data_IF_507976931280
#
_entry.id   IF_507976931280
#
_cell.length_a   1.000
_cell.length_b   1.000
_cell.length_c   1.000
_cell.angle_alpha   90.00
_cell.angle_beta   90.00
_cell.angle_gamma   90.00
#
_symmetry.space_group_name_H-M   'P 1'
#
loop_
_entity.id
_entity.type
_entity.pdbx_description
1 polymer ?
#
# COMPACT_ATOMS: atom_id res chain seq x y z
N UNK A 1 -2.85 1.08 -1.63
CA UNK A 1 -1.54 0.40 -0.94
C UNK A 1 -0.46 1.29 -1.26
N UNK A 2 -0.19 1.71 -2.09
CA UNK A 2 0.94 3.03 -2.62
C UNK A 2 1.61 3.71 -1.42
N UNK A 3 0.49 4.78 -1.07
CA UNK A 3 0.54 5.46 0.36
C UNK A 3 0.95 4.75 1.29
N UNK A 4 0.78 3.83 1.78
CA UNK A 4 0.27 3.11 3.41
C UNK A 4 1.90 2.55 2.86
N UNK A 5 2.61 2.18 1.65
CA UNK A 5 4.09 1.97 1.56
C UNK A 5 4.58 2.74 1.64
N UNK A 6 4.53 4.28 1.29
CA UNK A 6 5.04 5.00 1.25
C UNK A 6 5.34 5.55 3.12
N UNK A 7 4.18 6.05 3.82
CA UNK A 7 4.26 6.29 4.95
C UNK A 7 5.05 5.31 6.61
N UNK A 8 5.06 3.94 5.96
CA UNK A 8 5.89 2.46 6.52
C UNK A 8 7.40 3.35 6.29
N UNK A 9 7.60 3.39 5.19
CA UNK A 9 9.48 3.96 4.46
C UNK A 9 9.55 5.03 5.39
N UNK A 10 8.74 6.15 5.62
CA UNK A 10 9.27 7.72 5.88
C UNK A 10 9.60 7.67 7.56
N UNK A 11 8.00 6.83 7.67
CA UNK A 11 8.17 6.23 9.96
C UNK A 11 9.78 5.77 10.17
N UNK A 12 9.62 4.52 9.15
CA UNK A 12 11.23 4.30 9.34
C UNK A 12 12.32 4.84 9.39
N UNK A 13 12.83 5.84 7.80
CA UNK A 13 13.50 6.75 7.89
C UNK A 13 13.38 7.52 9.31
N UNK A 14 12.07 8.22 9.34
CA UNK A 14 12.76 9.13 11.17
C UNK A 14 13.19 8.50 11.80
N UNK A 15 12.43 7.26 12.31
CA UNK A 15 13.39 6.35 13.07
C UNK A 15 15.03 6.37 13.19
N UNK A 16 15.35 5.81 12.02
CA UNK A 16 16.79 5.46 11.76
C UNK A 16 17.76 6.98 11.85
N UNK A 17 17.13 8.16 11.29
CA UNK A 17 17.51 9.67 11.41
C UNK A 17 18.05 9.73 12.49
N UNK A 18 17.76 9.73 13.78
CA UNK A 18 18.63 10.14 15.04
C UNK A 18 19.26 9.19 15.12
N UNK A 19 19.98 7.93 14.93
CA UNK A 19 20.34 6.88 15.35
C UNK A 19 21.59 6.96 14.77
N UNK A 20 21.65 7.55 13.57
CA UNK A 20 22.60 7.54 12.32
C UNK A 20 23.40 8.74 12.95
N UNK A 21 22.69 10.12 13.37
CA UNK A 21 23.19 11.13 13.98
C UNK A 21 23.99 10.73 15.29
N UNK A 22 23.79 9.85 16.20
CA UNK A 22 24.16 9.42 17.45
C UNK A 22 25.43 8.80 17.06
N UNK A 23 25.40 7.90 16.00
CA UNK A 23 26.47 6.85 15.66
C UNK A 23 27.90 7.62 14.95
N UNK A 24 27.81 8.70 14.39
CA UNK A 24 28.34 9.87 14.02
C UNK A 24 28.98 10.83 15.34
N UNK A 25 28.17 10.94 16.19
CA UNK A 25 28.88 11.64 17.07
C UNK A 25 29.60 11.09 18.17
N UNK A 26 29.23 9.70 18.41
CA UNK A 26 29.79 8.51 19.45
C UNK A 26 31.32 7.99 18.39
N UNK A 27 31.80 8.63 17.12
CA UNK A 27 32.78 8.08 16.00
C UNK A 27 33.32 9.28 16.04
N UNK A 28 33.06 10.70 16.30
CA UNK A 28 33.72 11.88 16.43
C UNK A 28 34.29 12.04 17.64
N UNK A 29 33.70 10.93 19.16
CA UNK A 29 34.07 11.70 20.15
C UNK A 29 35.73 11.36 20.70
N UNK A 30 36.07 12.23 20.95
CA UNK A 30 37.73 12.10 21.31
C UNK A 30 37.80 11.75 22.92
N UNK A 31 36.63 11.55 23.70
CA UNK A 31 36.98 11.44 24.69
C UNK A 31 36.70 9.87 25.25
N UNK A 32 35.98 9.31 24.41
CA UNK A 32 36.02 8.14 24.67
C UNK A 32 36.99 7.15 24.04
N UNK A 33 37.39 5.86 24.85
CA UNK A 33 38.32 5.17 24.29
C UNK A 33 38.07 4.33 22.81
N UNK A 34 38.43 3.59 22.34
CA UNK A 34 38.39 2.67 20.84
C UNK A 34 37.51 1.31 21.49
N UNK A 35 37.51 0.84 22.76
CA UNK A 35 36.95 -0.36 22.91
C UNK A 35 35.11 0.28 23.11
N UNK A 36 34.85 1.97 24.14
CA UNK A 36 33.67 2.76 24.33
C UNK A 36 33.19 2.93 23.10
N UNK A 37 34.05 3.23 21.83
CA UNK A 37 33.22 3.37 20.30
C UNK A 37 32.91 2.39 20.12
N UNK A 38 33.36 1.36 19.87
CA UNK A 38 33.42 0.19 19.30
C UNK A 38 31.88 -0.42 20.22
N UNK A 39 31.46 -0.53 21.42
CA UNK A 39 30.23 -1.12 22.20
C UNK A 39 29.52 -0.29 21.88
N UNK A 40 29.20 1.16 21.69
CA UNK A 40 28.13 2.42 21.73
C UNK A 40 27.96 1.97 20.32
N UNK A 41 28.77 2.03 19.13
CA UNK A 41 28.56 1.52 18.01
C UNK A 41 27.76 0.46 17.57
N UNK A 42 28.33 -0.72 18.30
CA UNK A 42 27.25 -2.25 17.84
C UNK A 42 25.93 -2.05 18.68
N UNK A 43 25.74 -1.39 19.61
CA UNK A 43 24.73 -0.81 20.45
C UNK A 43 23.44 -0.18 19.35
N UNK A 44 24.08 0.76 18.70
CA UNK A 44 23.57 1.55 17.40
C UNK A 44 23.57 0.69 16.18
N UNK A 45 23.99 -0.03 16.14
CA UNK A 45 23.57 -0.91 14.89
C UNK A 45 22.67 -1.71 15.06
N UNK A 46 22.77 -2.61 16.48
CA UNK A 46 21.97 -3.49 16.99
C UNK A 46 20.16 -2.90 16.66
N UNK A 47 20.29 -1.19 17.21
CA UNK A 47 18.91 -0.80 17.45
C UNK A 47 18.52 -0.71 15.83
N UNK A 48 19.06 -0.24 15.10
CA UNK A 48 19.19 -0.10 13.55
C UNK A 48 18.92 -1.24 12.62
N UNK A 49 19.45 -2.26 12.84
CA UNK A 49 19.47 -3.93 12.33
C UNK A 49 17.62 -4.25 12.78
N UNK A 50 17.15 -3.92 13.74
CA UNK A 50 15.65 -4.12 14.64
C UNK A 50 14.91 -3.38 13.91
N UNK A 51 14.78 -2.16 13.75
CA UNK A 51 14.13 -1.04 12.99
C UNK A 51 13.84 -1.62 11.34
N UNK A 52 15.06 -2.36 10.75
CA UNK A 52 15.08 -2.51 9.40
C UNK A 52 14.60 -3.68 9.17
N UNK A 53 14.65 -4.43 10.14
CA UNK A 53 14.07 -5.76 10.52
C UNK A 53 12.21 -5.85 10.40
N UNK A 54 11.70 -4.62 11.03
CA UNK A 54 10.29 -4.33 11.67
C UNK A 54 9.75 -4.29 9.89
N UNK A 55 10.90 -3.06 9.12
CA UNK A 55 10.45 -2.04 8.12
C UNK A 55 10.00 -3.84 7.07
N UNK A 56 10.65 -4.19 7.03
CA UNK A 56 10.72 -5.42 5.60
C UNK A 56 9.40 -6.49 6.24
N UNK A 57 9.39 -6.97 7.49
CA UNK A 57 8.02 -7.76 8.22
C UNK A 57 6.71 -6.81 7.83
N UNK A 58 6.61 -5.48 7.67
CA UNK A 58 5.70 -4.95 7.93
C UNK A 58 5.09 -4.61 6.54
N UNK A 59 6.24 -4.21 5.57
CA UNK A 59 5.98 -3.95 3.66
C UNK A 59 5.48 -5.40 3.60
N UNK A 60 6.19 -6.52 3.87
CA UNK A 60 5.75 -8.04 3.43
C UNK A 60 4.30 -8.30 4.40
N UNK A 61 4.28 -7.99 5.24
CA UNK A 61 2.60 -8.17 5.72
C UNK A 61 1.48 -7.20 4.72
N UNK A 62 1.95 -5.77 4.78
CA UNK A 62 0.93 -5.29 3.64
C UNK A 62 0.78 -5.50 2.51
N UNK A 63 1.71 -6.44 1.59
CA UNK A 63 1.65 -6.63 0.32
C UNK A 63 0.45 -8.01 0.64
N UNK A 64 1.07 -8.70 1.58
CA UNK A 64 0.56 -10.42 2.14
C UNK A 64 -1.30 -10.39 1.84
N UNK A 65 -1.55 -9.06 3.18
CA UNK A 65 -3.10 -8.56 3.62
C UNK A 65 -3.55 -8.07 2.62
N UNK A 66 -3.01 -7.37 1.31
CA UNK A 66 -3.42 -6.40 0.14
C UNK A 66 -4.12 -7.53 -0.73
N UNK A 67 -3.16 -8.86 -0.77
CA UNK A 67 -3.31 -9.74 -1.58
C UNK A 67 -4.33 -10.63 -1.17
N UNK A 68 -3.95 -11.31 -0.40
CA UNK A 68 -5.39 -11.93 0.33
C UNK A 68 -6.12 -11.30 0.35
N UNK A 69 -6.86 -9.72 0.50
CA UNK A 69 -7.77 -8.90 0.65
C UNK A 69 -8.55 -9.30 -1.12
N UNK A 70 -7.51 -8.95 -1.70
CA UNK A 70 -7.86 -9.41 -3.33
C UNK A 70 -8.58 -10.78 -3.78
N UNK A 71 -7.30 -11.93 -3.37
CA UNK A 71 -7.80 -12.87 -3.60
C UNK A 71 -9.02 -13.76 -2.52
N UNK A 72 -9.54 -13.34 -1.70
CA UNK A 72 -10.88 -13.29 -0.70
C UNK A 72 -11.69 -12.52 -1.79
N UNK A 73 -11.92 -10.94 -2.35
CA UNK A 73 -12.62 -10.90 -2.86
C UNK A 73 -12.66 -11.44 -4.13
N UNK A 74 -11.96 -11.79 -4.61
CA UNK A 74 -11.83 -13.18 -5.99
C UNK A 74 -12.72 -14.12 -5.85
N UNK A 75 -12.72 -14.67 -4.32
CA UNK A 75 -13.15 -15.83 -3.63
C UNK A 75 -14.80 -15.37 -3.34
N UNK A 76 -15.24 -14.01 -3.02
CA UNK A 76 -16.40 -13.42 -3.00
C UNK A 76 -17.28 -12.90 -3.97
N UNK A 77 -16.72 -12.30 -4.76
CA UNK A 77 -17.01 -12.47 -6.43
C UNK A 77 -17.84 -13.35 -6.96
N UNK A 78 -17.60 -14.84 -6.43
CA UNK A 78 -18.89 -16.12 -6.35
C UNK A 78 -19.33 -16.50 -5.24
N UNK A 79 -18.42 -16.35 -4.46
CA UNK A 79 -18.76 -17.17 -3.05
C UNK A 79 -19.42 -17.10 -1.87
N UNK A 80 -19.75 -15.67 -1.65
CA UNK A 80 -20.26 -15.20 -0.50
C UNK A 80 -21.55 -14.07 -0.24
N UNK A 81 -21.38 -13.57 -1.93
CA UNK A 81 -22.43 -12.51 -1.47
C UNK A 81 -23.25 -12.53 -3.31
N UNK A 82 -22.90 -13.34 -3.75
CA UNK A 82 -23.77 -13.63 -4.81
C UNK A 82 -25.29 -14.16 -4.35
N UNK A 83 -26.09 -13.15 -3.48
CA UNK A 83 -27.27 -13.60 -2.98
C UNK A 83 -28.12 -12.82 -3.93
N UNK A 84 -29.72 -13.37 -4.00
CA UNK A 84 -30.64 -13.28 -4.86
C UNK A 84 -30.95 -11.66 -4.82
N UNK A 85 -30.64 -11.36 -3.66
CA UNK A 85 -30.52 -9.68 -3.55
C UNK A 85 -30.09 -8.91 -4.64
N UNK A 86 -28.26 -9.38 -4.85
CA UNK A 86 -27.14 -8.29 -5.40
C UNK A 86 -27.32 -9.16 -6.89
N UNK A 87 -27.91 -10.48 -7.37
CA UNK A 87 -28.59 -11.00 -8.77
C UNK A 87 -29.60 -10.00 -8.99
N UNK A 88 -30.35 -9.77 -8.34
CA UNK A 88 -31.63 -8.85 -8.40
C UNK A 88 -31.24 -7.35 -9.17
N UNK A 89 -30.77 -6.93 -8.11
CA UNK A 89 -29.63 -5.37 -7.90
C UNK A 89 -29.10 -5.71 -8.95
N UNK A 90 -28.26 -5.94 -9.75
CA UNK A 90 -27.39 -6.24 -10.81
C UNK A 90 -28.41 -6.39 -12.56
N UNK A 91 -29.31 -7.40 -12.44
CA UNK A 91 -30.65 -7.52 -13.09
C UNK A 91 -31.48 -6.27 -13.49
N UNK A 92 -31.97 -5.57 -12.21
CA UNK A 92 -32.54 -4.52 -12.12
C UNK A 92 -31.51 -3.41 -13.10
N UNK A 93 -30.05 -2.98 -12.78
CA UNK A 93 -29.25 -1.97 -13.16
C UNK A 93 -29.18 -2.08 -14.58
N UNK A 94 -29.38 -3.84 -14.60
CA UNK A 94 -28.80 -3.80 -16.49
C UNK A 94 -30.16 -3.16 -17.40
N UNK A 95 -31.53 -3.90 -16.73
CA UNK A 95 -32.47 -3.32 -17.37
C UNK A 95 -32.51 -2.18 -16.90
N UNK A 96 -32.83 -1.26 -16.36
CA UNK A 96 -33.08 0.29 -16.66
C UNK A 96 -31.91 1.53 -16.59
N UNK A 97 -30.75 0.60 -17.15
CA UNK A 97 -29.78 1.71 -17.21
C UNK A 97 -29.70 2.76 -18.09
N UNK A 98 -30.66 2.56 -19.43
CA UNK A 98 -30.94 3.26 -20.41
C UNK A 98 -31.69 4.56 -19.57
N UNK A 99 -33.01 4.43 -18.83
CA UNK A 99 -33.32 5.22 -18.22
C UNK A 99 -33.55 6.05 -16.94
N UNK A 100 -32.14 5.35 -16.11
CA UNK A 100 -31.83 5.80 -14.85
C UNK A 100 -31.41 7.77 -15.33
N UNK A 101 -31.33 8.46 -14.39
CA UNK A 101 -31.22 9.97 -14.07
C UNK A 101 -29.74 10.28 -13.19
N UNK A 102 -28.98 11.41 -13.94
CA UNK A 102 -28.05 11.25 -12.78
C UNK A 102 -28.40 11.37 -11.52
N UNK A 103 -29.51 11.68 -10.92
CA UNK A 103 -29.29 11.60 -9.46
C UNK A 103 -29.88 10.44 -8.70
N UNK A 104 -30.45 9.57 -9.64
CA UNK A 104 -30.67 7.76 -9.39
C UNK A 104 -29.66 7.40 -9.57
N UNK A 105 -28.63 7.30 -10.34
CA UNK A 105 -27.00 7.29 -10.56
C UNK A 105 -26.53 7.47 -9.25
N UNK A 106 -26.41 8.51 -8.92
CA UNK A 106 -25.89 9.03 -7.65
C UNK A 106 -26.46 8.23 -6.06
N UNK A 107 -27.30 8.40 -6.12
CA UNK A 107 -28.09 7.51 -5.18
C UNK A 107 -27.97 6.03 -4.70
N UNK A 108 -27.90 5.41 -6.37
CA UNK A 108 -27.35 4.15 -6.26
C UNK A 108 -26.15 3.69 -5.96
N UNK A 109 -25.20 4.41 -6.67
CA UNK A 109 -23.80 4.91 -6.01
C UNK A 109 -23.49 4.89 -3.90
N UNK A 110 -24.35 5.32 -3.60
CA UNK A 110 -24.55 6.22 -2.21
C UNK A 110 -24.97 4.53 -1.20
N UNK A 111 -26.24 4.24 -1.74
CA UNK A 111 -26.64 3.27 -1.27
C UNK A 111 -25.87 1.86 -1.17
N UNK A 112 -25.18 1.94 -2.07
CA UNK A 112 -24.15 0.12 -2.58
C UNK A 112 -22.65 0.23 -2.66
N UNK A 113 -22.15 1.60 -1.77
CA UNK A 113 -20.81 2.23 -1.26
C UNK A 113 -20.43 0.75 -1.19
N UNK A 114 -20.89 -0.08 0.13
CA UNK A 114 -20.15 -1.61 0.79
C UNK A 114 -20.10 -2.34 -0.47
N UNK A 115 -20.43 -2.21 -1.40
CA UNK A 115 -21.46 -3.56 -2.24
C UNK A 115 -20.43 -3.56 -3.83
N UNK A 116 -18.89 -4.21 -3.45
CA UNK A 116 -18.04 -3.96 -5.08
C UNK A 116 -18.06 -4.35 -6.23
N UNK A 117 -19.42 -5.38 -6.39
CA UNK A 117 -19.45 -6.29 -7.33
C UNK A 117 -21.17 -4.57 -7.76
N UNK A 118 -21.68 -4.75 -7.28
CA UNK A 118 -22.66 -3.42 -7.61
C UNK A 118 -22.41 -2.31 -8.04
N UNK A 119 -20.90 -1.45 -7.41
CA UNK A 119 -20.43 -0.73 -7.51
C UNK A 119 -19.70 -0.51 -8.84
N UNK A 120 -19.08 -1.85 -9.15
CA UNK A 120 -18.27 -1.78 -10.34
C UNK A 120 -19.34 -1.60 -11.40
N UNK A 121 -20.69 -2.30 -11.65
CA UNK A 121 -21.38 -2.58 -12.65
C UNK A 121 -21.85 -1.29 -12.65
N UNK A 122 -22.10 -0.39 -11.45
CA UNK A 122 -22.30 1.34 -12.08
C UNK A 122 -21.37 2.22 -12.37
N UNK A 123 -19.96 1.75 -12.57
CA UNK A 123 -18.82 2.71 -13.23
C UNK A 123 -19.27 2.99 -14.49
N UNK A 124 -19.65 2.20 -15.53
CA UNK A 124 -20.25 2.87 -16.97
C UNK A 124 -21.01 3.72 -16.50
N UNK A 125 -21.99 3.45 -15.71
CA UNK A 125 -23.37 4.57 -15.44
C UNK A 125 -22.74 5.80 -15.49
N UNK A 126 -22.20 5.28 -14.00
CA UNK A 126 -21.71 7.08 -13.50
C UNK A 126 -20.77 7.84 -14.45
N UNK A 127 -20.20 7.07 -15.63
CA UNK A 127 -19.46 8.15 -16.29
C UNK A 127 -20.12 8.51 -17.54
N UNK A 128 -21.33 8.07 -17.59
CA UNK A 128 -22.33 8.42 -18.99
C UNK A 128 -23.28 9.59 -17.85
N UNK A 129 -23.18 9.58 -17.24
CA UNK A 129 -23.64 10.75 -16.37
C UNK A 129 -22.82 12.09 -15.74
N UNK A 130 -21.33 11.85 -15.97
CA UNK A 130 -20.36 13.06 -15.34
C UNK A 130 -20.23 12.57 -13.88
N UNK A 131 -20.60 11.57 -13.47
CA UNK A 131 -20.33 11.35 -12.23
C UNK A 131 -19.31 10.54 -11.51
N UNK A 132 -18.27 11.09 -10.30
CA UNK A 132 -16.97 10.74 -10.07
C UNK A 132 -17.17 9.23 -8.65
N UNK A 133 -17.08 8.29 -9.08
CA UNK A 133 -16.89 7.27 -8.09
C UNK A 133 -15.28 7.50 -7.43
N UNK A 134 -15.22 7.18 -6.73
CA UNK A 134 -13.87 7.28 -5.91
C UNK A 134 -13.20 5.57 -6.04
N UNK A 135 -12.81 5.55 -7.23
CA UNK A 135 -12.37 3.87 -7.38
C UNK A 135 -11.05 3.65 -6.03
N UNK A 136 -10.75 3.94 -5.91
CA UNK A 136 -9.45 4.01 -5.16
C UNK A 136 -9.61 2.24 -4.40
N UNK A 137 -10.91 2.21 -3.64
CA UNK A 137 -11.62 1.30 -3.02
C UNK A 137 -11.96 0.21 -3.70
N UNK A 138 -12.04 0.42 -5.13
CA UNK A 138 -12.82 -0.75 -6.49
C UNK A 138 -12.25 -0.89 -7.38
N UNK A 139 -11.46 -0.39 -7.45
CA UNK A 139 -9.50 -1.23 -8.50
C UNK A 139 -8.89 -1.58 -7.75
N UNK A 140 -9.22 -2.90 -7.29
CA UNK A 140 -7.90 -3.68 -7.02
C UNK A 140 -7.63 -4.07 -8.34
N UNK A 141 -6.58 -3.43 -8.64
CA UNK A 141 -5.93 -3.30 -9.79
C UNK A 141 -5.14 -4.90 -9.78
N UNK A 142 -5.56 -5.93 -11.21
CA UNK A 142 -5.31 -6.94 -11.22
C UNK A 142 -4.47 -7.87 -10.06
N UNK A 143 -4.64 -8.73 -9.67
CA UNK A 143 -4.09 -9.25 -8.48
C UNK A 143 -2.49 -9.57 -8.92
N UNK A 144 -2.69 -10.16 -10.28
CA UNK A 144 -1.07 -10.16 -11.36
C UNK A 144 0.28 -8.68 -10.85
N UNK A 145 -0.66 -7.55 -11.00
CA UNK A 145 -0.10 -5.84 -11.11
C UNK A 145 0.11 -5.89 -9.50
N UNK A 146 -0.45 -6.30 -8.85
CA UNK A 146 -0.28 -6.27 -7.21
C UNK A 146 1.19 -7.26 -6.62
N UNK A 147 1.24 -8.43 -7.38
CA UNK A 147 1.84 -9.55 -7.01
C UNK A 147 3.29 -8.80 -8.44
N UNK A 148 3.54 -8.47 -8.70
CA UNK A 148 4.71 -7.92 -10.27
C UNK A 148 5.25 -6.62 -9.35
N UNK A 149 4.30 -6.26 -8.52
CA UNK A 149 4.54 -4.66 -7.77
C UNK A 149 5.19 -4.97 -6.78
N UNK A 150 4.83 -6.12 -6.04
CA UNK A 150 5.67 -7.06 -4.36
C UNK A 150 7.04 -7.66 -4.87
N UNK A 151 6.87 -8.11 -5.94
CA UNK A 151 8.28 -9.05 -6.55
C UNK A 151 9.10 -7.58 -7.04
N UNK A 152 8.63 -6.63 -7.32
CA UNK A 152 9.85 -5.44 -7.73
C UNK A 152 10.45 -4.67 -6.15
N UNK A 153 9.14 -4.45 -5.21
CA UNK A 153 9.07 -3.53 -4.02
C UNK A 153 10.25 -4.69 -2.97
N UNK A 154 10.40 -5.91 -2.79
CA UNK A 154 10.14 -6.58 -1.51
C UNK A 154 11.74 -6.56 -2.08
N UNK A 155 12.53 -7.18 -3.12
CA UNK A 155 14.04 -7.20 -3.01
C UNK A 155 14.95 -5.53 -3.37
N UNK A 156 14.14 -4.16 -3.50
CA UNK A 156 14.91 -3.75 -2.93
C UNK A 156 14.65 -3.29 -1.35
N UNK A 157 13.76 -3.22 -0.54
CA UNK A 157 13.45 -3.37 0.93
C UNK A 157 14.25 -3.97 1.32
N UNK A 158 14.50 -5.26 1.11
CA UNK A 158 15.50 -6.72 1.08
C UNK A 158 17.27 -6.01 1.21
N UNK A 159 17.27 -5.84 -0.10
CA UNK A 159 18.56 -4.78 -0.12
C UNK A 159 18.96 -3.69 0.60
N UNK A 160 18.03 -2.38 1.26
CA UNK A 160 18.41 -1.82 2.37
C UNK A 160 18.68 -2.56 3.21
N UNK A 161 17.75 -3.60 4.35
CA UNK A 161 17.81 -4.34 5.55
C UNK A 161 19.46 -5.19 5.57
N UNK A 162 19.92 -5.37 4.50
CA UNK A 162 21.14 -6.48 4.14
C UNK A 162 22.33 -5.72 3.87
N UNK A 163 22.07 -4.44 3.41
CA UNK A 163 23.15 -3.69 2.74
C UNK A 163 23.38 -2.88 3.90
N UNK A 164 22.85 -2.39 4.83
CA UNK A 164 22.93 -0.97 5.85
C UNK A 164 23.35 -0.16 5.00
N UNK A 165 22.46 -0.03 4.05
CA UNK A 165 22.66 1.41 3.26
C UNK A 165 21.52 2.65 3.53
N UNK A 166 21.65 3.13 4.46
CA UNK A 166 20.69 4.12 5.02
C UNK A 166 20.63 5.07 4.21
N UNK A 167 21.36 5.66 3.09
CA UNK A 167 21.77 6.45 2.17
C UNK A 167 20.93 6.28 1.29
N UNK A 168 20.65 4.82 0.76
CA UNK A 168 19.56 4.37 -0.41
C UNK A 168 18.27 4.38 -0.16
N UNK A 169 17.28 4.45 0.89
CA UNK A 169 15.72 4.41 1.15
C UNK A 169 15.40 5.51 0.82
N UNK A 170 16.28 7.00 0.70
CA UNK A 170 15.00 7.92 -0.33
C UNK A 170 15.54 7.67 -1.94
N UNK A 171 16.39 6.98 -2.27
CA UNK A 171 16.45 6.38 -3.71
C UNK A 171 15.37 5.49 -4.19
N UNK A 172 15.47 4.86 -3.26
CA UNK A 172 14.61 3.63 -3.52
C UNK A 172 13.33 4.18 -3.24
N UNK A 173 12.54 4.54 -2.59
CA UNK A 173 11.52 5.59 -2.61
C UNK A 173 11.00 6.24 -3.84
N UNK A 174 12.59 7.23 -4.33
CA UNK A 174 12.44 7.64 -5.92
C UNK A 174 11.98 6.72 -6.95
N UNK A 175 12.51 5.76 -7.03
CA UNK A 175 12.88 4.42 -7.37
C UNK A 175 11.20 3.75 -7.92
N UNK A 176 10.47 3.41 -6.34
CA UNK A 176 9.41 2.97 -6.22
C UNK A 176 8.12 4.02 -6.69
N UNK A 177 8.73 5.26 -7.03
CA UNK A 177 7.65 6.16 -6.85
C UNK A 177 7.66 7.28 -7.99
N UNK A 178 8.42 7.00 -8.80
CA UNK A 178 9.05 8.21 -9.78
C UNK A 178 8.02 8.35 -10.97
N UNK A 179 7.04 6.88 -10.98
CA UNK A 179 6.29 6.81 -12.24
C UNK A 179 5.18 7.66 -11.71
N UNK A 180 4.65 7.59 -10.49
CA UNK A 180 3.29 8.24 -10.13
C UNK A 180 3.63 9.84 -10.17
N UNK A 181 4.33 10.19 -10.51
CA UNK A 181 4.03 11.95 -11.16
C UNK A 181 3.14 12.30 -12.52
N UNK A 182 2.73 11.19 -13.08
CA UNK A 182 1.47 11.48 -13.80
C UNK A 182 0.09 11.04 -14.04
N UNK A 183 -0.61 11.88 -13.14
CA UNK A 183 -2.23 11.90 -13.25
C UNK A 183 -3.02 11.24 -12.19
#
# INVERSE_FOLDING_TARGET
MKRKLKELIEATQGQLSPLLEERQKVQGNIELSSEGKFRAITKLNVQMDLIRSGLLKDVTKLFDDTIQIAKNEKRDVYGSSFNTETQCKLQFIQAMKSDLTKPEVENLIGINADNPVITRALIPLAKEHDLTIDMSAYMFDNIINIEQFRDTVLPLIKGIVEGNQDQVMPLTLAMIFANDLTD
#
